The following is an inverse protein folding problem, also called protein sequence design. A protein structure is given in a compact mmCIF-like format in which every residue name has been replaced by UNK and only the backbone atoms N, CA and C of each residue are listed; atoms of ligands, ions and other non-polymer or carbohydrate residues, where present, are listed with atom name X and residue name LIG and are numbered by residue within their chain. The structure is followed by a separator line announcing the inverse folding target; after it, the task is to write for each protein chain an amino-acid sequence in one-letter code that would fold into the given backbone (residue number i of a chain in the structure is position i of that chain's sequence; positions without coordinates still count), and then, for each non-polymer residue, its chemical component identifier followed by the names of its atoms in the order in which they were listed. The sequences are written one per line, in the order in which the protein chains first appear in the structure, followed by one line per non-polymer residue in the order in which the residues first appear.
data_IF_828292319836
#
_entry.id   IF_828292319836
#
_cell.length_a   1.000
_cell.length_b   1.000
_cell.length_c   1.000
_cell.angle_alpha   90.00
_cell.angle_beta   90.00
_cell.angle_gamma   90.00
#
_symmetry.space_group_name_H-M   'P 1'
#
loop_
_entity.id
_entity.type
_entity.pdbx_description
1 polymer ?
#
# COMPACT_ATOMS: atom_id res chain seq x y z
N UNK A 1 -11.20 -37.53 -9.40
CA UNK A 1 -9.63 -38.65 -9.33
C UNK A 1 -10.09 -38.53 -7.02
N UNK A 2 -9.89 -37.48 -6.72
CA UNK A 2 -10.18 -37.43 -5.67
C UNK A 2 -11.07 -38.31 -4.60
N UNK A 3 -12.29 -38.76 -5.25
CA UNK A 3 -13.12 -39.43 -4.24
C UNK A 3 -12.77 -41.24 -4.90
N UNK A 4 -12.04 -41.46 -6.05
CA UNK A 4 -11.51 -43.01 -6.39
C UNK A 4 -10.85 -43.45 -5.02
N UNK A 5 -9.76 -42.08 -4.61
CA UNK A 5 -8.98 -42.38 -4.26
C UNK A 5 -9.09 -42.60 -2.38
N UNK A 6 -9.75 -42.31 -1.99
CA UNK A 6 -10.55 -42.39 -0.85
C UNK A 6 -11.36 -43.50 -0.56
N UNK A 7 -11.93 -44.53 -1.84
CA UNK A 7 -12.85 -45.63 -1.78
C UNK A 7 -11.47 -46.91 -1.85
N UNK A 8 -10.55 -46.60 -2.37
CA UNK A 8 -9.46 -47.62 -2.53
C UNK A 8 -8.43 -47.82 -1.05
N UNK A 9 -8.17 -46.40 -0.57
CA UNK A 9 -7.96 -46.61 0.71
C UNK A 9 -8.91 -47.33 1.65
N UNK A 10 -9.99 -47.00 1.81
CA UNK A 10 -11.10 -47.61 2.63
C UNK A 10 -11.23 -49.29 2.37
N UNK A 11 -10.96 -49.27 1.09
CA UNK A 11 -11.02 -50.90 0.71
C UNK A 11 -9.48 -51.76 1.37
N UNK A 12 -8.44 -51.04 1.24
CA UNK A 12 -7.28 -51.47 1.73
C UNK A 12 -7.37 -51.65 3.28
N UNK A 13 -7.81 -51.07 3.80
CA UNK A 13 -8.03 -51.24 5.04
C UNK A 13 -8.86 -52.02 5.77
N UNK A 14 -9.79 -52.46 5.21
CA UNK A 14 -10.30 -53.57 5.45
C UNK A 14 -10.00 -55.43 5.33
N UNK A 15 -9.15 -55.34 4.97
CA UNK A 15 -8.42 -56.47 4.48
C UNK A 15 -7.07 -57.11 5.71
N UNK A 16 -6.76 -56.03 6.60
CA UNK A 16 -5.62 -56.24 7.44
C UNK A 16 -6.37 -55.73 9.26
N UNK A 17 -7.55 -56.36 9.31
CA UNK A 17 -7.67 -55.93 10.62
C UNK A 17 -7.28 -56.68 11.53
N UNK A 18 -6.07 -56.97 12.41
CA UNK A 18 -5.66 -57.54 13.26
C UNK A 18 -6.33 -57.08 14.42
N UNK A 19 -6.89 -58.18 14.77
CA UNK A 19 -7.95 -58.15 16.04
C UNK A 19 -7.09 -58.11 17.18
N UNK A 20 -7.12 -56.58 17.66
CA UNK A 20 -6.45 -56.43 18.71
C UNK A 20 -7.67 -56.74 19.95
N UNK A 21 -7.05 -57.26 21.22
CA UNK A 21 -7.66 -58.03 21.95
C UNK A 21 -8.39 -55.92 23.09
N UNK A 22 -9.68 -56.29 23.65
CA UNK A 22 -9.90 -55.10 24.12
C UNK A 22 -9.44 -54.07 24.92
N UNK A 23 -8.28 -54.98 25.63
CA UNK A 23 -7.11 -54.22 26.25
C UNK A 23 -6.40 -53.52 25.38
N UNK A 24 -5.79 -54.11 24.32
CA UNK A 24 -5.13 -53.44 23.21
C UNK A 24 -5.71 -52.03 22.74
N UNK A 25 -6.87 -52.29 22.62
CA UNK A 25 -7.46 -51.06 21.70
C UNK A 25 -8.13 -50.23 22.96
N UNK A 26 -8.57 -50.32 24.63
CA UNK A 26 -7.82 -49.46 24.72
C UNK A 26 -7.08 -48.47 25.36
N UNK A 27 -5.72 -48.97 25.12
CA UNK A 27 -4.40 -48.74 25.83
C UNK A 27 -4.42 -47.74 24.13
N UNK A 28 -4.72 -47.99 22.36
CA UNK A 28 -4.57 -47.59 21.58
C UNK A 28 -5.08 -46.07 21.47
N UNK A 29 -6.34 -46.44 22.50
CA UNK A 29 -7.04 -45.24 22.60
C UNK A 29 -6.56 -44.10 23.51
N UNK A 30 -6.10 -44.78 24.23
CA UNK A 30 -5.65 -43.93 25.13
C UNK A 30 -4.25 -42.94 24.92
N UNK A 31 -3.55 -43.55 24.06
CA UNK A 31 -2.17 -43.76 23.49
C UNK A 31 -2.80 -42.15 22.31
N UNK A 32 -3.65 -42.69 21.32
CA UNK A 32 -4.32 -41.62 20.53
C UNK A 32 -4.70 -40.20 21.06
N UNK A 33 -5.46 -40.62 22.51
CA UNK A 33 -5.88 -39.45 23.31
C UNK A 33 -4.84 -38.44 23.72
N UNK A 34 -3.69 -39.25 23.96
CA UNK A 34 -2.36 -38.59 24.45
C UNK A 34 -1.87 -37.73 23.40
N UNK A 35 -1.59 -38.66 22.28
CA UNK A 35 -1.08 -37.91 21.18
C UNK A 35 -1.70 -36.59 20.32
N UNK A 36 -3.09 -36.63 20.65
CA UNK A 36 -4.36 -35.61 20.16
C UNK A 36 -3.77 -34.21 21.09
N UNK A 37 -4.05 -34.60 22.68
CA UNK A 37 -3.65 -33.69 23.42
C UNK A 37 -2.49 -33.10 23.33
N UNK A 38 -0.81 -33.88 22.93
CA UNK A 38 0.66 -33.14 23.02
C UNK A 38 0.39 -33.05 21.88
N UNK A 39 -0.12 -32.88 20.36
CA UNK A 39 0.25 -32.10 19.17
C UNK A 39 -0.74 -31.07 18.64
N UNK A 40 -0.22 -29.75 19.19
CA UNK A 40 -0.96 -28.51 18.93
C UNK A 40 -1.10 -28.85 17.59
N UNK A 41 -2.20 -28.18 16.75
CA UNK A 41 -2.59 -27.89 15.75
C UNK A 41 -1.70 -26.74 14.73
N UNK A 42 -1.30 -26.83 13.71
CA UNK A 42 -1.23 -25.66 13.31
C UNK A 42 -1.87 -24.72 13.46
N UNK A 43 -3.41 -24.90 13.36
CA UNK A 43 -4.31 -24.01 13.83
C UNK A 43 -4.83 -22.88 14.77
N UNK A 44 -4.08 -24.20 16.01
CA UNK A 44 -3.83 -23.52 17.85
C UNK A 44 -2.75 -22.82 17.85
N UNK A 45 -1.79 -23.10 16.24
CA UNK A 45 -0.32 -22.19 17.03
C UNK A 45 -0.83 -20.92 16.04
N UNK A 46 -1.52 -20.50 15.10
CA UNK A 46 -1.97 -19.50 14.11
C UNK A 46 -3.05 -18.49 14.89
N UNK A 47 -3.88 -19.74 15.65
CA UNK A 47 -4.97 -18.81 16.40
C UNK A 47 -4.97 -17.63 16.99
N UNK A 48 -5.61 -16.41 17.43
CA UNK A 48 -5.56 -15.48 18.00
C UNK A 48 -5.39 -16.34 19.70
N UNK A 49 -4.83 -15.49 20.83
CA UNK A 49 -4.78 -16.38 21.85
C UNK A 49 -6.18 -15.79 22.49
N UNK A 50 -6.85 -14.67 21.95
CA UNK A 50 -7.79 -13.79 22.74
C UNK A 50 -8.85 -13.30 21.35
N UNK A 51 -9.96 -13.53 21.48
CA UNK A 51 -10.85 -12.72 20.36
C UNK A 51 -12.17 -12.40 21.37
N UNK A 52 -12.56 -11.41 21.15
CA UNK A 52 -13.55 -10.87 22.08
C UNK A 52 -14.10 -9.98 20.79
N UNK A 53 -15.72 -9.59 21.00
CA UNK A 53 -16.59 -8.79 20.06
C UNK A 53 -17.09 -8.08 20.99
N UNK A 54 -17.48 -7.07 20.58
CA UNK A 54 -18.04 -6.08 21.45
C UNK A 54 -18.42 -5.47 20.30
N UNK A 55 -20.21 -4.39 20.30
CA UNK A 55 -20.93 -3.71 19.66
C UNK A 55 -19.89 -2.98 19.08
N UNK A 56 -19.42 -2.14 18.94
CA UNK A 56 -18.41 -1.13 18.49
C UNK A 56 -17.03 -1.14 18.30
N UNK A 57 -16.28 -2.59 18.56
CA UNK A 57 -14.76 -3.16 18.20
C UNK A 57 -14.88 -4.67 18.29
N UNK A 58 -13.66 -4.86 17.75
CA UNK A 58 -13.28 -6.68 18.40
C UNK A 58 -11.84 -6.34 19.05
N UNK A 59 -11.88 -7.10 19.94
CA UNK A 59 -10.50 -6.91 20.86
C UNK A 59 -9.81 -8.38 20.25
N UNK A 60 -8.95 -8.10 19.80
CA UNK A 60 -8.04 -9.51 19.66
C UNK A 60 -6.23 -9.27 20.11
N UNK A 61 -6.24 -9.73 20.83
CA UNK A 61 -4.96 -10.36 21.27
C UNK A 61 -4.22 -8.58 22.16
N UNK A 62 -5.29 -8.26 22.95
CA UNK A 62 -5.29 -7.10 23.97
C UNK A 62 -5.35 -5.77 22.66
N UNK A 63 -5.34 -5.88 21.53
CA UNK A 63 -5.38 -4.88 20.88
C UNK A 63 -7.30 -4.51 20.07
N UNK A 64 -7.22 -3.52 20.47
CA UNK A 64 -8.97 -3.38 19.45
C UNK A 64 -8.94 -3.08 18.17
N UNK A 65 -10.17 -3.14 17.45
CA UNK A 65 -10.10 -3.23 16.51
C UNK A 65 -11.75 -2.82 15.59
N UNK A 66 -11.83 -1.65 14.84
CA UNK A 66 -13.17 -1.31 14.42
C UNK A 66 -12.88 -1.28 12.40
N UNK A 67 -14.17 -1.68 12.07
CA UNK A 67 -13.92 -1.19 10.58
C UNK A 67 -15.01 -0.80 10.46
N UNK A 68 -14.49 0.68 9.20
CA UNK A 68 -15.68 1.59 8.56
C UNK A 68 -15.96 1.21 7.34
N UNK A 69 -17.22 1.51 7.03
CA UNK A 69 -17.48 0.91 5.93
C UNK A 69 -18.33 2.78 5.07
N UNK A 70 -18.21 2.65 3.81
CA UNK A 70 -18.14 3.85 3.34
C UNK A 70 -20.28 3.96 2.74
N UNK A 71 -20.74 4.93 3.29
CA UNK A 71 -22.46 5.24 3.18
C UNK A 71 -22.79 6.03 2.14
N UNK A 72 -21.65 6.80 1.35
CA UNK A 72 -21.98 7.77 0.56
C UNK A 72 -20.72 8.42 -0.23
N UNK A 73 -20.83 8.61 -1.22
CA UNK A 73 -19.64 9.18 -2.26
C UNK A 73 -19.98 10.67 -2.87
N UNK A 74 -19.33 11.30 -3.14
CA UNK A 74 -19.68 12.44 -3.49
C UNK A 74 -20.10 12.18 -5.35
N UNK A 75 -20.91 13.43 -5.87
CA UNK A 75 -21.42 12.94 -7.53
C UNK A 75 -19.81 12.97 -8.13
N UNK A 76 -18.74 13.25 -7.98
CA UNK A 76 -17.17 13.42 -8.67
C UNK A 76 -16.22 13.21 -7.63
N UNK A 77 -15.12 11.89 -8.16
CA UNK A 77 -14.18 11.61 -7.12
C UNK A 77 -13.10 11.86 -8.42
N UNK A 78 -12.21 12.39 -7.89
CA UNK A 78 -10.84 13.04 -8.35
C UNK A 78 -9.54 12.52 -8.30
N UNK A 79 -8.79 11.72 -9.18
CA UNK A 79 -7.80 11.28 -9.31
C UNK A 79 -7.40 11.17 -7.95
N UNK A 80 -6.48 10.51 -7.15
CA UNK A 80 -5.78 10.61 -5.95
C UNK A 80 -6.00 10.82 -4.61
N UNK A 81 -7.95 10.64 -4.52
CA UNK A 81 -8.85 11.15 -3.28
C UNK A 81 -8.07 10.63 -1.94
N UNK A 82 -8.03 9.36 -2.71
CA UNK A 82 -7.48 8.29 -1.20
C UNK A 82 -5.83 8.22 -0.87
N UNK A 83 -5.01 9.07 -1.62
CA UNK A 83 -3.87 8.98 -1.41
C UNK A 83 -4.00 9.49 0.14
N UNK A 84 -4.58 10.59 1.30
CA UNK A 84 -4.71 10.97 2.00
C UNK A 84 -4.70 9.71 3.23
N UNK A 85 -5.74 8.33 3.26
CA UNK A 85 -5.85 7.73 3.75
C UNK A 85 -4.56 6.42 3.48
N UNK A 86 -4.07 6.47 2.62
CA UNK A 86 -2.83 5.92 2.28
C UNK A 86 -1.71 5.90 2.98
N UNK A 87 -1.62 7.25 3.09
CA UNK A 87 -0.13 7.85 3.80
C UNK A 87 -0.91 8.21 5.09
N UNK A 88 -1.82 7.73 5.66
CA UNK A 88 -1.95 7.78 6.93
C UNK A 88 -0.87 7.24 8.16
N UNK A 89 -0.51 7.91 8.96
CA UNK A 89 0.81 6.98 9.86
C UNK A 89 0.06 6.05 10.87
N UNK A 90 -0.96 5.57 10.73
CA UNK A 90 -0.96 4.59 11.83
C UNK A 90 -1.13 3.46 11.10
N UNK A 91 -1.28 2.42 11.88
CA UNK A 91 -1.41 0.91 11.18
C UNK A 91 -3.25 1.14 10.17
N UNK A 92 -3.46 0.32 9.46
CA UNK A 92 -4.97 0.24 8.96
C UNK A 92 -4.81 -0.78 7.85
N UNK A 93 -6.01 -1.10 7.68
CA UNK A 93 -6.18 -2.20 6.47
C UNK A 93 -6.99 -1.94 5.58
N UNK A 94 -7.27 -2.12 4.49
CA UNK A 94 -8.11 -1.13 3.47
C UNK A 94 -8.73 -2.59 2.54
N UNK A 95 -9.81 -3.03 2.45
CA UNK A 95 -10.49 -4.33 1.36
C UNK A 95 -11.27 -3.50 0.55
N UNK A 96 -11.07 -3.97 -0.73
CA UNK A 96 -11.97 -3.30 -1.79
C UNK A 96 -12.49 -4.64 -2.59
N UNK A 97 -14.32 -4.28 -2.79
CA UNK A 97 -14.58 -5.51 -3.44
C UNK A 97 -15.65 -5.09 -4.80
N UNK A 98 -15.19 -5.61 -5.51
CA UNK A 98 -15.69 -5.42 -6.68
C UNK A 98 -16.53 -6.78 -7.77
N UNK A 99 -17.91 -6.35 -7.43
CA UNK A 99 -18.84 -6.96 -8.07
C UNK A 99 -19.37 -6.43 -9.46
N UNK A 100 -18.85 -7.61 -10.42
CA UNK A 100 -19.56 -6.91 -12.03
C UNK A 100 -21.19 -6.90 -11.57
N UNK A 101 -21.64 -6.22 -12.12
CA UNK A 101 -22.97 -6.30 -12.66
C UNK A 101 -23.39 -6.08 -14.36
N UNK A 102 -23.91 -7.01 -14.92
CA UNK A 102 -24.12 -7.85 -15.96
C UNK A 102 -24.71 -6.50 -16.55
N UNK A 103 -24.35 -5.66 -17.57
CA UNK A 103 -25.08 -4.27 -18.44
C UNK A 103 -26.32 -4.38 -18.81
N UNK A 104 -26.38 -5.21 -19.43
CA UNK A 104 -28.19 -5.61 -19.77
C UNK A 104 -29.13 -5.44 -18.36
N UNK A 105 -28.63 -6.16 -17.26
CA UNK A 105 -29.84 -5.34 -16.15
C UNK A 105 -29.82 -3.54 -15.72
N UNK A 106 -28.69 -3.63 -16.18
CA UNK A 106 -28.32 -1.75 -15.63
C UNK A 106 -28.79 -1.07 -16.88
N UNK A 107 -29.16 -1.18 -17.45
CA UNK A 107 -29.02 -0.99 -19.08
C UNK A 107 -31.06 -0.81 -19.21
N UNK A 108 -31.38 -1.99 -18.67
CA UNK A 108 -33.49 -2.15 -18.23
C UNK A 108 -33.74 -0.88 -17.54
N UNK A 109 -32.61 -1.44 -16.27
CA UNK A 109 -33.17 -0.04 -14.61
C UNK A 109 -32.45 1.41 -15.66
N UNK A 110 -31.67 2.08 -16.25
CA UNK A 110 -31.71 3.15 -16.70
C UNK A 110 -32.44 3.63 -17.70
N UNK A 111 -33.35 2.98 -18.46
CA UNK A 111 -34.16 2.93 -19.24
C UNK A 111 -35.09 3.62 -18.69
N UNK A 112 -35.80 2.28 -17.61
CA UNK A 112 -37.54 3.33 -16.79
C UNK A 112 -37.24 4.30 -15.95
N UNK A 113 -35.59 4.26 -15.15
CA UNK A 113 -34.99 6.02 -14.35
C UNK A 113 -35.62 7.36 -15.54
N UNK A 114 -34.68 6.42 -16.91
CA UNK A 114 -35.11 7.63 -17.80
C UNK A 114 -36.67 8.22 -17.81
N UNK A 115 -37.60 6.87 -18.59
CA UNK A 115 -39.17 7.41 -18.59
C UNK A 115 -39.75 8.53 -17.67
N UNK A 116 -38.84 7.91 -16.26
CA UNK A 116 -40.03 8.28 -15.28
C UNK A 116 -39.08 9.53 -15.06
N UNK A 117 -38.08 9.75 -15.03
CA UNK A 117 -37.94 11.47 -15.04
C UNK A 117 -38.40 12.20 -16.49
N UNK A 118 -38.49 11.81 -17.32
CA UNK A 118 -38.80 12.89 -18.63
C UNK A 118 -40.62 13.06 -18.16
N UNK A 119 -41.12 11.98 -18.07
CA UNK A 119 -42.38 11.85 -17.09
C UNK A 119 -42.66 12.77 -16.25
N UNK A 120 -42.08 13.21 -15.34
CA UNK A 120 -42.02 13.88 -14.64
C UNK A 120 -41.83 15.30 -14.59
N UNK A 121 -40.80 16.01 -15.31
CA UNK A 121 -40.66 17.22 -15.99
C UNK A 121 -41.62 17.44 -17.24
N UNK A 122 -42.27 16.71 -17.54
CA UNK A 122 -42.90 17.10 -18.86
C UNK A 122 -44.86 17.27 -17.83
N UNK A 123 -44.96 16.64 -16.87
CA UNK A 123 -46.29 16.78 -15.64
C UNK A 123 -45.82 18.05 -15.08
N UNK A 124 -44.64 18.62 -14.77
CA UNK A 124 -44.01 20.09 -13.97
C UNK A 124 -44.23 20.64 -15.12
N UNK A 125 -43.96 20.53 -16.64
CA UNK A 125 -43.72 21.66 -17.32
C UNK A 125 -45.56 21.75 -17.76
N UNK A 126 -46.57 20.89 -17.79
CA UNK A 126 -47.67 20.96 -17.84
C UNK A 126 -48.16 21.82 -16.66
N UNK A 127 -47.81 21.56 -15.34
CA UNK A 127 -48.30 22.76 -14.41
C UNK A 127 -47.95 23.52 -14.43
N UNK A 128 -47.13 24.81 -15.09
CA UNK A 128 -46.19 25.67 -15.52
C UNK A 128 -45.39 25.62 -13.70
N UNK A 129 -44.44 24.93 -13.75
CA UNK A 129 -43.60 24.84 -12.60
C UNK A 129 -42.11 25.22 -13.27
N UNK A 130 -41.61 26.15 -11.88
CA UNK A 130 -40.34 26.55 -12.57
C UNK A 130 -39.21 25.35 -13.04
N UNK A 131 -38.62 25.37 -13.92
CA UNK A 131 -37.18 24.72 -14.61
C UNK A 131 -36.64 24.04 -13.16
N UNK A 132 -36.57 22.32 -12.98
CA UNK A 132 -35.42 22.00 -12.10
C UNK A 132 -34.17 21.70 -12.59
N UNK A 133 -33.32 21.91 -12.19
CA UNK A 133 -31.87 22.43 -13.01
C UNK A 133 -31.18 20.95 -12.66
N UNK A 134 -31.30 20.80 -11.50
CA UNK A 134 -30.84 19.10 -11.04
C UNK A 134 -31.98 18.06 -11.50
N UNK A 135 -32.68 17.99 -12.04
CA UNK A 135 -33.87 16.98 -12.81
C UNK A 135 -33.19 16.42 -14.20
N UNK A 136 -32.53 18.10 -14.67
CA UNK A 136 -31.98 18.26 -16.23
C UNK A 136 -31.21 17.40 -16.40
N UNK A 137 -30.27 18.02 -14.95
CA UNK A 137 -28.81 17.63 -15.29
C UNK A 137 -28.76 15.80 -14.63
N UNK A 138 -29.65 15.47 -13.59
CA UNK A 138 -30.00 14.34 -13.86
C UNK A 138 -30.11 13.13 -14.74
N UNK A 139 -31.13 13.79 -15.07
CA UNK A 139 -31.64 13.60 -16.94
C UNK A 139 -29.96 12.99 -17.42
N UNK A 140 -29.90 14.25 -17.89
CA UNK A 140 -28.51 13.88 -18.97
C UNK A 140 -27.20 12.95 -18.56
N UNK A 141 -26.97 13.37 -16.74
CA UNK A 141 -26.22 12.09 -16.85
C UNK A 141 -26.27 10.46 -16.67
N UNK A 142 -27.83 10.32 -17.01
CA UNK A 142 -28.58 9.37 -16.56
C UNK A 142 -28.37 8.56 -18.22
N UNK A 143 -28.32 9.94 -19.34
CA UNK A 143 -28.12 9.35 -20.79
C UNK A 143 -27.05 9.33 -21.22
N UNK A 144 -26.21 9.46 -20.60
CA UNK A 144 -24.27 9.51 -20.83
C UNK A 144 -24.12 8.77 -20.31
N UNK A 145 -24.63 8.16 -18.94
CA UNK A 145 -23.99 6.65 -18.62
C UNK A 145 -24.67 5.76 -19.06
N UNK A 146 -25.68 5.70 -19.90
CA UNK A 146 -26.53 4.81 -20.96
C UNK A 146 -25.84 4.86 -21.98
N UNK A 147 -25.36 5.56 -22.58
CA UNK A 147 -24.36 5.59 -23.61
C UNK A 147 -23.11 4.72 -24.00
N UNK A 148 -22.69 5.36 -23.11
CA UNK A 148 -21.31 5.03 -22.34
C UNK A 148 -21.46 3.15 -22.60
N UNK A 149 -22.37 3.01 -21.40
CA UNK A 149 -22.36 1.53 -21.26
C UNK A 149 -22.96 1.02 -22.15
N UNK A 150 -23.80 1.18 -23.56
CA UNK A 150 -23.99 0.65 -24.80
C UNK A 150 -23.17 0.70 -25.87
N UNK A 151 -21.91 1.59 -25.61
CA UNK A 151 -21.02 1.61 -26.95
C UNK A 151 -19.54 0.57 -25.78
N UNK A 152 -20.12 0.43 -24.52
CA UNK A 152 -18.43 -0.40 -23.38
C UNK A 152 -17.61 -0.05 -23.34
N UNK A 153 -17.57 1.26 -23.51
CA UNK A 153 -16.56 2.59 -23.12
C UNK A 153 -16.19 2.67 -21.15
N UNK A 154 -18.29 2.03 -21.06
CA UNK A 154 -17.88 1.68 -19.07
C UNK A 154 -18.66 0.70 -19.23
N UNK A 155 -18.25 0.34 -17.51
CA UNK A 155 -18.75 -1.46 -16.96
C UNK A 155 -19.39 -0.79 -15.60
N UNK A 156 -20.76 -1.56 -14.83
CA UNK A 156 -20.83 -1.20 -14.03
C UNK A 156 -20.52 -2.62 -13.00
N UNK A 157 -20.21 -1.65 -11.70
CA UNK A 157 -20.05 -2.67 -10.29
C UNK A 157 -20.71 -2.38 -9.12
N UNK A 158 -20.79 -3.57 -8.64
CA UNK A 158 -21.11 -2.93 -6.98
C UNK A 158 -19.75 -3.05 -6.64
N UNK A 159 -19.60 -2.02 -5.32
CA UNK A 159 -18.38 -1.46 -5.13
C UNK A 159 -18.26 -1.92 -3.61
N UNK A 160 -17.85 -2.31 -2.79
CA UNK A 160 -17.84 -2.01 -1.04
C UNK A 160 -15.96 -1.41 -1.15
N UNK A 161 -15.89 -0.27 -0.06
CA UNK A 161 -14.86 0.15 0.65
C UNK A 161 -14.93 -0.21 1.92
N UNK A 162 -13.75 -1.08 2.73
CA UNK A 162 -14.27 -0.86 4.07
C UNK A 162 -12.36 -0.42 4.75
N UNK A 163 -12.40 0.03 5.66
CA UNK A 163 -11.07 0.20 6.43
C UNK A 163 -10.82 0.02 7.74
N UNK A 164 -10.01 -1.10 7.80
CA UNK A 164 -10.23 -1.30 9.43
C UNK A 164 -8.93 -0.91 10.45
N UNK A 165 -9.16 -0.18 11.10
CA UNK A 165 -8.52 0.70 12.22
C UNK A 165 -7.88 -0.24 13.73
N UNK A 166 -6.63 -0.01 14.10
CA UNK A 166 -6.19 -0.92 14.59
C UNK A 166 -5.44 0.37 16.08
N UNK A 167 -5.76 0.09 17.17
CA UNK A 167 -5.24 0.74 18.56
C UNK A 167 -4.95 -0.07 19.14
N UNK A 168 -4.40 0.43 20.54
CA UNK A 168 -3.86 -0.10 21.99
C UNK A 168 -4.80 0.06 22.80
N UNK A 169 -5.84 0.88 22.71
CA UNK A 169 -6.55 1.09 23.59
C UNK A 169 -7.93 1.73 23.12
N UNK A 170 -9.46 1.17 23.64
CA UNK A 170 -10.65 2.12 23.23
C UNK A 170 -10.94 3.37 22.87
N UNK A 171 -10.22 3.76 23.72
CA UNK A 171 -10.31 5.57 23.86
C UNK A 171 -9.07 6.21 22.64
N UNK A 172 -7.88 5.33 22.07
CA UNK A 172 -7.33 5.62 20.88
C UNK A 172 -7.41 5.27 19.93
N UNK A 173 -8.67 4.36 19.83
CA UNK A 173 -9.25 3.66 18.68
C UNK A 173 -10.28 4.79 17.98
N UNK A 174 -11.32 5.41 19.38
CA UNK A 174 -12.12 6.52 19.27
C UNK A 174 -11.54 7.30 18.70
N UNK A 175 -10.70 8.11 18.59
CA UNK A 175 -9.66 9.13 18.57
C UNK A 175 -9.67 9.23 16.99
N UNK A 176 -8.87 7.88 16.49
CA UNK A 176 -8.58 7.34 14.79
C UNK A 176 -9.31 7.47 14.24
N UNK A 177 -10.27 6.95 14.50
CA UNK A 177 -11.79 6.53 14.02
C UNK A 177 -12.25 7.71 13.46
N UNK A 178 -12.12 9.14 14.45
CA UNK A 178 -12.54 10.12 14.19
C UNK A 178 -11.78 11.01 13.30
N UNK A 179 -10.56 10.88 13.92
CA UNK A 179 -9.51 11.31 12.21
C UNK A 179 -9.60 10.62 10.96
N UNK A 180 -9.96 9.43 10.88
CA UNK A 180 -9.72 8.86 9.15
C UNK A 180 -11.38 9.46 9.05
N UNK A 181 -12.47 9.18 9.70
CA UNK A 181 -13.89 9.41 9.02
C UNK A 181 -13.65 11.28 8.76
N UNK A 182 -12.41 11.75 9.25
CA UNK A 182 -12.42 13.40 9.12
C UNK A 182 -11.40 13.69 7.54
N UNK A 183 -10.89 12.88 7.48
CA UNK A 183 -10.04 12.68 6.49
C UNK A 183 -10.65 12.51 5.21
N UNK A 184 -11.61 11.42 5.41
CA UNK A 184 -12.86 10.66 4.69
C UNK A 184 -14.08 12.16 3.68
N UNK A 185 -13.80 12.59 5.25
CA UNK A 185 -15.36 13.32 5.03
C UNK A 185 -14.78 14.83 4.47
N UNK A 186 -13.32 15.62 4.23
CA UNK A 186 -12.47 16.03 3.60
C UNK A 186 -12.46 16.17 2.14
N UNK A 187 -13.10 14.91 1.34
CA UNK A 187 -13.84 14.73 0.77
C UNK A 187 -14.81 14.33 0.04
N UNK A 188 -15.50 14.77 0.87
CA UNK A 188 -16.48 14.48 0.98
C UNK A 188 -17.29 12.56 0.76
N UNK A 189 -16.80 12.17 1.22
CA UNK A 189 -16.85 10.78 1.25
C UNK A 189 -16.98 10.45 2.99
N UNK A 190 -18.73 9.68 3.46
CA UNK A 190 -18.62 9.64 4.28
C UNK A 190 -18.79 8.60 5.07
N UNK A 191 -18.14 8.02 6.20
CA UNK A 191 -17.78 6.74 6.83
C UNK A 191 -18.89 6.14 7.62
N UNK A 192 -19.00 5.10 8.10
CA UNK A 192 -19.63 4.74 9.56
C UNK A 192 -19.01 3.42 9.71
N UNK A 193 -19.01 3.78 11.14
CA UNK A 193 -18.42 2.12 11.82
C UNK A 193 -19.23 1.04 12.31
N UNK A 194 -18.85 0.22 11.67
CA UNK A 194 -19.52 -1.63 12.25
C UNK A 194 -20.29 -1.46 12.94
N UNK A 195 -21.41 -0.57 13.70
CA UNK A 195 -22.29 -1.30 14.80
C UNK A 195 -22.82 -2.24 14.89
N UNK A 196 -22.38 -3.24 16.15
CA UNK A 196 -23.19 -4.29 16.09
C UNK A 196 -22.96 -5.47 15.04
N UNK A 197 -21.88 -5.23 14.13
CA UNK A 197 -21.30 -5.98 12.88
C UNK A 197 -19.90 -6.16 12.88
N UNK A 198 -19.20 -6.06 14.04
CA UNK A 198 -17.86 -5.43 14.14
C UNK A 198 -17.10 -6.90 13.46
N UNK A 199 -17.61 -8.05 14.34
CA UNK A 199 -17.03 -9.48 13.64
C UNK A 199 -17.21 -9.51 11.72
N UNK A 200 -18.43 -8.98 11.39
CA UNK A 200 -18.27 -8.85 9.89
C UNK A 200 -17.51 -8.44 9.35
N UNK A 201 -17.55 -7.16 10.11
CA UNK A 201 -16.54 -6.19 9.36
C UNK A 201 -14.77 -6.41 9.32
N UNK A 202 -14.22 -7.21 10.68
CA UNK A 202 -13.22 -8.04 10.38
C UNK A 202 -12.72 -8.93 9.59
N UNK A 203 -14.32 -9.81 9.36
CA UNK A 203 -13.84 -10.92 8.82
C UNK A 203 -13.47 -10.36 7.13
N UNK A 204 -14.62 -9.57 6.89
CA UNK A 204 -14.58 -8.68 5.49
C UNK A 204 -13.09 -7.65 5.27
N UNK A 205 -12.38 -7.63 6.46
CA UNK A 205 -11.13 -7.27 6.14
C UNK A 205 -9.92 -8.34 5.87
N UNK A 206 -10.16 -9.18 5.99
CA UNK A 206 -9.35 -10.21 6.34
C UNK A 206 -8.99 -10.86 4.36
N UNK A 207 -7.47 -11.05 4.33
CA UNK A 207 -7.43 -11.78 2.78
C UNK A 207 -7.60 -12.89 2.07
N UNK A 208 -9.25 -13.28 2.45
CA UNK A 208 -10.02 -13.93 2.12
C UNK A 208 -10.97 -13.96 0.87
N UNK A 209 -10.86 -12.85 0.71
CA UNK A 209 -11.76 -12.72 -0.28
C UNK A 209 -13.46 -12.85 -0.25
N UNK A 210 -14.12 -12.80 1.36
CA UNK A 210 -15.43 -12.74 1.75
C UNK A 210 -15.64 -11.40 2.39
N UNK A 211 -16.54 -10.78 1.97
CA UNK A 211 -17.34 -9.59 1.97
C UNK A 211 -18.91 -10.00 3.06
N UNK A 212 -18.12 -10.28 4.24
CA UNK A 212 -19.48 -10.40 5.35
C UNK A 212 -20.30 -8.82 5.83
N UNK A 213 -19.62 -7.98 5.47
CA UNK A 213 -20.85 -6.37 5.51
C UNK A 213 -21.63 -6.66 4.50
N UNK A 214 -21.11 -6.68 3.04
CA UNK A 214 -22.34 -6.53 2.15
C UNK A 214 -22.75 -5.21 1.37
N UNK A 215 -22.05 -4.25 2.31
CA UNK A 215 -22.49 -2.63 2.16
C UNK A 215 -21.73 -2.28 0.79
N UNK A 216 -22.13 -2.09 -0.58
CA UNK A 216 -21.68 -1.61 -2.02
C UNK A 216 -22.30 -0.58 -2.02
N UNK A 217 -21.70 0.05 -3.25
CA UNK A 217 -22.53 1.00 -3.90
C UNK A 217 -22.24 1.12 -5.37
N UNK A 218 -23.45 1.16 -5.99
CA UNK A 218 -23.03 1.13 -7.74
C UNK A 218 -22.81 1.89 -8.45
N UNK A 219 -21.33 1.46 -8.91
CA UNK A 219 -20.46 2.77 -9.25
C UNK A 219 -19.98 1.98 -10.72
N UNK A 220 -19.65 3.02 -11.95
CA UNK A 220 -19.15 2.76 -13.13
C UNK A 220 -17.64 2.64 -13.05
N UNK A 221 -16.94 2.20 -14.26
CA UNK A 221 -15.42 1.90 -14.07
C UNK A 221 -14.71 2.95 -14.03
N UNK A 222 -14.75 4.32 -14.49
CA UNK A 222 -14.22 5.47 -14.18
C UNK A 222 -14.57 5.90 -12.69
N UNK A 223 -14.97 6.43 -11.87
CA UNK A 223 -14.96 6.57 -10.34
C UNK A 223 -14.17 5.47 -9.77
N UNK A 224 -13.87 3.74 -10.63
CA UNK A 224 -13.35 2.65 -9.63
C UNK A 224 -11.79 3.28 -9.98
N UNK A 225 -11.93 3.49 -11.20
CA UNK A 225 -10.02 3.22 -11.35
C UNK A 225 -9.68 4.70 -10.03
N UNK A 226 -10.55 5.41 -9.77
CA UNK A 226 -9.93 6.72 -9.13
C UNK A 226 -9.43 5.74 -8.03
N UNK A 227 -9.87 5.17 -7.15
CA UNK A 227 -9.86 4.47 -5.94
C UNK A 227 -8.73 3.64 -6.25
N UNK A 228 -8.18 3.53 -7.23
CA UNK A 228 -6.54 3.24 -7.26
C UNK A 228 -5.69 3.51 -6.93
N UNK A 229 -5.14 3.03 -5.46
CA UNK A 229 -4.17 3.44 -4.82
C UNK A 229 -2.58 3.76 -5.76
N UNK A 230 -2.23 4.44 -6.89
CA UNK A 230 -1.34 4.48 -7.27
C UNK A 230 -0.32 5.60 -6.68
N UNK A 231 -0.32 5.47 -5.38
CA UNK A 231 0.99 5.96 -4.30
C UNK A 231 0.74 4.91 -3.39
N UNK A 232 2.39 4.65 -3.24
CA UNK A 232 2.78 3.52 -2.33
C UNK A 232 3.61 4.30 -1.13
N UNK A 233 3.23 4.25 -0.32
CA UNK A 233 4.10 4.42 1.06
C UNK A 233 5.69 3.50 1.05
N UNK A 234 5.80 2.30 0.42
CA UNK A 234 6.82 1.70 0.40
C UNK A 234 7.66 2.37 -0.33
N UNK A 235 9.35 2.44 0.39
CA UNK A 235 10.18 3.14 -0.78
C UNK A 235 11.65 2.60 -0.58
N UNK A 236 11.46 1.08 -0.64
CA UNK A 236 12.15 -0.08 -0.56
C UNK A 236 12.53 -0.84 -1.73
N UNK A 237 13.41 -0.65 -2.52
CA UNK A 237 14.43 -1.18 -3.40
C UNK A 237 15.36 -2.97 -3.29
N UNK A 238 15.53 -3.04 -4.03
CA UNK A 238 15.81 -4.51 -3.75
C UNK A 238 17.46 -4.82 -3.79
N UNK A 239 18.34 -2.98 -4.43
CA UNK A 239 19.36 -3.10 -4.70
C UNK A 239 19.22 -1.34 -3.65
N UNK A 240 20.39 -1.15 -3.38
CA UNK A 240 21.07 0.15 -3.15
C UNK A 240 21.41 0.48 -1.31
N UNK A 241 21.26 1.77 -1.06
CA UNK A 241 22.02 2.33 0.68
C UNK A 241 20.78 2.62 1.32
N UNK A 242 20.98 2.02 2.76
CA UNK A 242 19.32 2.28 3.80
C UNK A 242 19.81 3.85 3.93
N UNK A 243 19.04 4.34 3.87
CA UNK A 243 18.63 5.89 3.85
C UNK A 243 17.96 5.89 5.50
N UNK A 244 17.22 5.06 5.59
CA UNK A 244 16.66 5.19 7.43
C UNK A 244 15.02 4.20 7.16
N UNK A 245 14.42 4.43 8.33
CA UNK A 245 13.18 3.69 8.51
C UNK A 245 11.94 4.89 7.79
N UNK A 246 11.00 4.22 7.17
CA UNK A 246 10.02 4.84 6.81
C UNK A 246 8.75 5.19 8.32
N UNK A 247 8.03 6.03 8.28
CA UNK A 247 7.72 6.70 9.64
C UNK A 247 6.10 6.23 9.28
N UNK A 248 5.75 5.79 8.20
CA UNK A 248 3.97 5.68 7.95
C UNK A 248 4.44 4.02 8.41
N UNK A 249 4.44 3.30 7.68
CA UNK A 249 5.15 1.88 7.79
C UNK A 249 5.90 1.09 8.25
N UNK A 250 6.82 1.70 8.65
CA UNK A 250 7.92 1.25 9.80
C UNK A 250 9.16 0.01 8.56
N UNK A 251 9.02 0.11 7.36
CA UNK A 251 10.36 -0.52 6.18
C UNK A 251 10.92 0.32 6.27
N UNK A 252 12.16 -0.15 5.69
CA UNK A 252 13.50 0.08 5.09
C UNK A 252 13.32 1.01 4.26
N UNK A 253 13.81 2.04 3.83
CA UNK A 253 14.17 2.96 2.97
C UNK A 253 15.26 2.47 2.53
N UNK A 254 15.58 1.69 1.06
CA UNK A 254 16.41 1.19 0.76
C UNK A 254 16.61 1.67 -0.75
N UNK A 255 17.66 2.58 -1.56
CA UNK A 255 17.22 3.30 -2.46
C UNK A 255 18.48 3.24 -3.43
N UNK A 256 18.71 3.18 -4.38
CA UNK A 256 19.29 2.81 -5.44
C UNK A 256 19.76 4.42 -6.45
N UNK A 257 20.23 5.54 -5.98
CA UNK A 257 19.76 7.01 -7.10
C UNK A 257 20.90 6.20 -8.18
N UNK A 258 21.75 5.42 -8.26
CA UNK A 258 22.27 5.39 -9.67
C UNK A 258 21.88 4.66 -10.50
N UNK A 259 20.65 4.36 -10.28
CA UNK A 259 19.58 3.39 -11.22
C UNK A 259 18.67 4.36 -11.50
N UNK A 260 18.51 5.51 -10.99
CA UNK A 260 18.14 6.72 -12.16
C UNK A 260 18.62 7.06 -13.65
N UNK A 261 18.14 7.34 -14.20
CA UNK A 261 18.33 8.28 -15.36
C UNK A 261 19.42 9.21 -14.83
N UNK A 262 18.98 10.27 -13.98
CA UNK A 262 20.00 11.23 -13.57
C UNK A 262 19.92 11.60 -12.06
N UNK A 263 21.21 10.52 -11.25
CA UNK A 263 21.23 10.78 -10.48
C UNK A 263 21.85 11.88 -9.22
N UNK A 264 21.40 12.58 -10.05
CA UNK A 264 21.77 14.17 -9.29
C UNK A 264 20.80 14.38 -7.99
N UNK A 265 20.85 15.03 -6.70
CA UNK A 265 20.29 15.13 -5.71
C UNK A 265 20.62 16.45 -5.27
N UNK A 266 20.07 16.96 -4.67
CA UNK A 266 19.74 18.54 -3.94
C UNK A 266 19.47 18.26 -2.67
N UNK A 267 20.15 18.57 -1.75
CA UNK A 267 19.92 18.15 -0.14
C UNK A 267 19.47 20.27 0.47
N UNK A 268 18.27 20.15 0.83
CA UNK A 268 18.27 21.48 1.15
C UNK A 268 17.45 21.09 3.22
N UNK A 269 17.38 21.94 4.13
CA UNK A 269 17.75 22.00 4.94
C UNK A 269 17.69 23.10 6.17
N UNK A 270 16.98 23.24 7.09
CA UNK A 270 17.39 24.31 8.05
C UNK A 270 18.92 24.43 8.77
N UNK A 271 19.05 25.32 9.16
CA UNK A 271 20.67 25.24 10.38
C UNK A 271 20.14 24.18 11.41
N UNK A 272 20.90 23.70 11.82
CA UNK A 272 20.93 22.54 12.81
C UNK A 272 19.86 20.97 12.58
N UNK A 273 19.36 20.85 11.22
CA UNK A 273 18.36 20.21 11.26
C UNK A 273 19.04 18.27 10.99
N UNK A 274 20.62 18.57 10.95
CA UNK A 274 20.93 17.16 10.75
C UNK A 274 21.54 16.91 9.15
N UNK A 275 21.73 17.73 8.41
CA UNK A 275 22.19 18.11 6.66
C UNK A 275 23.15 17.14 6.81
N UNK A 276 23.95 17.39 7.07
CA UNK A 276 25.76 17.02 7.22
C UNK A 276 25.73 15.83 7.80
N UNK A 277 25.28 15.70 8.88
CA UNK A 277 25.08 14.21 9.65
C UNK A 277 24.48 12.71 8.76
N UNK A 278 23.32 13.07 7.97
CA UNK A 278 22.66 12.54 6.70
C UNK A 278 23.75 11.98 6.05
N UNK A 279 24.37 13.04 5.04
CA UNK A 279 25.18 13.30 4.22
C UNK A 279 26.45 11.65 4.43
N UNK A 280 27.06 12.56 5.71
CA UNK A 280 28.00 11.53 5.74
C UNK A 280 27.43 10.43 5.96
N UNK A 281 26.95 9.85 7.04
CA UNK A 281 26.02 8.70 6.86
C UNK A 281 25.48 7.99 5.34
N UNK A 282 25.36 8.85 4.07
CA UNK A 282 25.09 8.56 2.91
C UNK A 282 26.61 8.08 1.91
N UNK A 283 27.28 8.71 2.39
CA UNK A 283 28.77 8.52 2.25
C UNK A 283 29.46 7.66 2.42
N UNK A 284 29.16 7.12 3.97
CA UNK A 284 29.75 5.91 4.76
C UNK A 284 28.98 4.89 3.92
N UNK A 285 27.75 5.05 4.15
CA UNK A 285 26.82 3.55 2.92
C UNK A 285 27.39 3.21 1.95
N UNK A 286 27.27 4.21 0.68
CA UNK A 286 28.17 3.73 -0.56
C UNK A 286 29.28 3.85 -0.13
N UNK A 287 30.51 3.88 0.41
CA UNK A 287 31.95 3.39 0.72
C UNK A 287 31.85 2.06 0.55
N UNK A 288 30.64 1.40 1.69
CA UNK A 288 30.78 0.06 2.37
C UNK A 288 30.12 -0.92 0.92
N UNK A 289 29.24 -0.18 -0.15
CA UNK A 289 29.15 -0.90 -1.03
C UNK A 289 30.05 -0.55 -2.79
N UNK A 290 31.21 -0.21 -2.20
CA UNK A 290 32.30 -0.12 -3.31
C UNK A 290 32.32 1.35 -4.03
N UNK A 291 31.45 2.41 -3.64
CA UNK A 291 31.55 3.60 -4.50
C UNK A 291 33.15 4.41 -3.94
N UNK A 292 33.61 4.63 -4.91
CA UNK A 292 34.45 5.67 -4.69
C UNK A 292 33.63 7.65 -4.98
N UNK A 293 34.30 8.22 -3.57
CA UNK A 293 33.71 9.27 -2.87
C UNK A 293 34.29 10.44 -3.55
N UNK A 294 34.15 11.89 -3.56
CA UNK A 294 35.05 12.69 -4.11
C UNK A 294 34.08 14.08 -3.21
N UNK A 295 34.76 14.42 -2.53
CA UNK A 295 33.77 15.95 -1.65
C UNK A 295 34.99 17.24 -1.76
N UNK A 296 33.86 18.34 -1.79
CA UNK A 296 34.35 19.40 -2.37
C UNK A 296 33.68 20.41 -0.38
N UNK A 297 34.68 20.44 0.18
CA UNK A 297 34.18 20.50 1.30
C UNK A 297 34.75 22.27 2.02
N UNK A 298 34.29 23.36 1.45
CA UNK A 298 34.40 24.58 2.01
C UNK A 298 34.26 24.96 3.68
N UNK A 299 33.56 24.05 4.40
CA UNK A 299 33.67 24.49 5.48
C UNK A 299 34.43 23.31 6.59
N UNK A 300 35.31 22.46 6.21
CA UNK A 300 35.96 21.92 6.71
C UNK A 300 35.20 20.83 7.18
N UNK A 301 34.19 20.56 7.43
CA UNK A 301 33.39 19.80 8.05
C UNK A 301 33.66 18.23 7.80
N UNK A 302 34.13 17.89 6.85
CA UNK A 302 34.43 16.06 6.38
C UNK A 302 35.98 15.74 6.92
N UNK A 303 36.83 16.76 7.55
CA UNK A 303 37.75 15.80 7.45
C UNK A 303 38.29 14.66 8.67
N UNK A 304 37.39 14.55 9.87
CA UNK A 304 37.07 13.89 10.23
C UNK A 304 36.81 12.60 9.83
N UNK A 305 36.00 12.37 8.46
CA UNK A 305 35.61 11.47 8.11
C UNK A 305 36.76 10.76 7.17
N UNK A 306 37.53 11.61 6.23
CA UNK A 306 38.10 11.64 5.83
C UNK A 306 39.20 10.78 6.33
N UNK A 307 39.69 10.69 7.34
CA UNK A 307 40.55 10.10 8.52
C UNK A 307 39.97 9.36 8.84
N UNK A 308 38.90 8.87 9.50
CA UNK A 308 38.20 7.62 9.87
C UNK A 308 38.32 6.78 9.08
N UNK A 309 37.86 6.87 7.53
CA UNK A 309 37.69 5.89 6.38
C UNK A 309 39.38 5.99 5.58
N UNK A 310 40.35 6.14 6.01
CA UNK A 310 41.57 6.09 5.77
C UNK A 310 41.68 6.92 4.20
N UNK A 311 41.13 8.19 4.04
CA UNK A 311 40.99 8.91 2.67
C UNK A 311 42.45 10.09 2.34
N UNK A 312 42.20 10.17 0.80
CA UNK A 312 43.10 11.37 1.34
C UNK A 312 42.28 13.12 1.53
N UNK A 313 43.03 13.88 2.33
CA UNK A 313 42.55 15.38 2.63
C UNK A 313 43.44 16.22 1.89
N UNK A 314 42.91 16.86 1.32
CA UNK A 314 43.76 17.87 1.08
C UNK A 314 43.14 19.56 1.12
N UNK A 315 44.02 19.67 1.91
CA UNK A 315 43.66 21.40 1.82
C UNK A 315 44.30 22.21 1.04
N UNK A 316 43.18 22.70 0.19
CA UNK A 316 43.77 23.89 -0.64
C UNK A 316 43.38 25.53 -0.01
N UNK A 317 44.58 26.11 0.26
CA UNK A 317 44.24 27.86 0.91
C UNK A 317 45.18 28.49 -0.02
N UNK A 318 45.49 29.99 0.51
CA UNK A 318 46.29 30.45 -0.31
C UNK A 318 47.56 30.20 0.01
N UNK A 319 47.94 29.78 1.66
CA UNK A 319 49.09 29.51 2.21
C UNK A 319 49.14 27.96 2.64
N UNK A 320 48.38 27.24 1.81
CA UNK A 320 48.66 26.02 2.18
C UNK A 320 50.16 25.57 1.20
N UNK A 321 50.49 24.24 1.85
CA UNK A 321 51.15 23.69 1.23
C UNK A 321 51.33 23.03 -0.17
N UNK A 322 49.96 22.22 -0.29
CA UNK A 322 49.30 21.59 -0.73
C UNK A 322 48.79 22.40 -2.10
N UNK A 323 48.57 22.31 -3.23
CA UNK A 323 48.93 23.08 -4.51
C UNK A 323 48.18 21.89 -5.67
N UNK A 324 47.32 22.07 -6.72
CA UNK A 324 46.72 21.92 -7.49
C UNK A 324 46.89 22.13 -8.88
N UNK A 325 47.65 21.69 -9.70
CA UNK A 325 47.85 21.90 -10.91
C UNK A 325 46.74 21.91 -11.83
N UNK A 326 46.20 22.95 -11.97
CA UNK A 326 44.90 22.63 -13.22
C UNK A 326 44.92 21.75 -14.54
N UNK A 327 46.37 22.06 -15.31
CA UNK A 327 47.32 21.33 -16.54
C UNK A 327 48.34 20.55 -16.17
N UNK A 328 48.14 20.02 -15.14
CA UNK A 328 48.99 18.45 -15.04
C UNK A 328 48.12 17.64 -15.61
N UNK A 329 49.51 16.68 -16.45
CA UNK A 329 48.27 15.57 -17.31
C UNK A 329 48.65 14.15 -16.64
N UNK A 330 47.56 13.74 -16.79
CA UNK A 330 47.95 12.08 -15.90
C UNK A 330 49.28 11.78 -16.72
N UNK A 331 49.70 10.47 -15.65
CA UNK A 331 51.00 9.71 -16.02
C UNK A 331 50.32 8.92 -16.37
N UNK A 332 50.98 9.00 -18.22
CA UNK A 332 50.91 7.76 -18.84
C UNK A 332 50.80 6.22 -18.42
N UNK A 333 49.72 5.39 -18.52
CA UNK A 333 49.74 3.75 -18.34
C UNK A 333 49.88 2.86 -19.20
N UNK A 334 50.60 1.67 -18.94
CA UNK A 334 51.35 0.97 -19.83
C UNK A 334 50.19 0.61 -21.13
N UNK A 335 49.17 1.03 -20.82
CA UNK A 335 47.81 0.88 -22.06
C UNK A 335 47.84 2.07 -22.50
N UNK A 336 48.18 2.82 -22.46
CA UNK A 336 48.22 4.35 -23.38
C UNK A 336 49.45 4.63 -24.38
N UNK A 337 49.04 4.05 -25.65
CA UNK A 337 49.61 3.84 -27.06
C UNK A 337 49.41 4.69 -27.47
N UNK A 338 49.08 6.18 -27.53
CA UNK A 338 48.91 7.65 -27.94
C UNK A 338 49.10 8.60 -26.94
N UNK A 339 50.04 9.50 -27.72
CA UNK A 339 49.63 10.88 -26.84
C UNK A 339 48.47 11.92 -26.79
N UNK A 340 47.71 10.96 -28.12
CA UNK A 340 46.34 11.78 -28.11
C UNK A 340 44.94 11.25 -27.14
N UNK A 341 45.65 10.12 -26.81
CA UNK A 341 44.58 9.19 -25.76
C UNK A 341 44.85 10.28 -24.81
N UNK A 342 45.76 10.97 -24.04
CA UNK A 342 45.95 11.57 -22.50
C UNK A 342 45.58 12.97 -23.12
N UNK A 343 45.35 13.66 -24.05
CA UNK A 343 44.45 15.13 -24.22
C UNK A 343 42.93 14.60 -23.96
N UNK A 344 42.71 13.62 -24.71
CA UNK A 344 41.31 12.94 -24.59
C UNK A 344 40.70 13.01 -23.18
N UNK A 345 41.67 12.19 -22.16
CA UNK A 345 41.03 11.80 -20.87
C UNK A 345 40.95 13.03 -20.09
N UNK A 346 41.69 14.10 -20.23
CA UNK A 346 41.79 15.46 -19.48
C UNK A 346 40.39 16.51 -19.94
N UNK A 347 39.39 15.65 -21.78
CA UNK A 347 38.38 16.58 -21.81
C UNK A 347 37.09 16.10 -20.90
N UNK A 348 37.26 15.50 -20.22
CA UNK A 348 35.98 14.53 -19.82
C UNK A 348 35.69 16.24 -18.54
N UNK A 349 36.15 17.06 -18.12
CA UNK A 349 35.96 17.97 -16.97
C UNK A 349 35.79 19.46 -17.98
N UNK A 350 35.27 19.15 -18.59
CA UNK A 350 34.69 20.21 -19.17
C UNK A 350 33.50 20.51 -19.90
N UNK A 351 31.93 20.88 -19.16
CA UNK A 351 30.85 21.65 -19.19
C UNK A 351 30.14 20.67 -20.35
N UNK A 352 29.21 20.39 -19.90
CA UNK A 352 28.04 21.06 -20.22
C UNK A 352 26.69 21.26 -18.61
#
# INVERSE_FOLDING_TARGET
IEQQEVKLSKKKDKKNKIKLSAKEQKKLLEAEKIYREGVTSVRDIIAPASFKVDPRAVELNGKYLTTLFVINYPRYISVGWFSSIINYSSPLDISMFFYQVKTEVILKQLRKKVGNLEAQLMADAEKGAPRDPLRETALRDIEKLRDELTQGTERFFQFSLYTTIYADSKEELDRMVEKVESIFGSKLVYTKRALYQAEQGFNSSLPLGNDELQISFNMNSSPIATSFPFISSELTSDDGILYGINRHNNSLIIFDRFSLQNPNSVVFATSGAGKSYAIKLEILRSMMMGTEVMIIDPESEYKYLSDAVGGAYINLSLNSESKLNPFDLPRPTESDSRPADILRSSDVCSSD
#
